data_IF_328602309209
#
_entry.id   IF_328602309209
#
_cell.length_a   1.000
_cell.length_b   1.000
_cell.length_c   1.000
_cell.angle_alpha   90.00
_cell.angle_beta   90.00
_cell.angle_gamma   90.00
#
_symmetry.space_group_name_H-M   'P 1'
#
loop_
_entity.id
_entity.type
_entity.pdbx_description
1 polymer ?
#
# COMPACT_ATOMS: atom_id res chain seq x y z
N UNK A 1 -11.44 1.70 -9.97
CA UNK A 1 -11.69 1.13 -8.55
C UNK A 1 -10.98 2.63 -7.77
N UNK A 2 -11.52 2.70 -6.71
CA UNK A 2 -11.18 3.97 -5.85
C UNK A 2 -10.34 3.55 -4.97
N UNK A 3 -9.20 4.11 -5.02
CA UNK A 3 -7.89 3.27 -4.34
C UNK A 3 -8.11 3.60 -2.60
N UNK A 4 -8.70 3.17 -2.06
CA UNK A 4 -8.51 2.91 -0.71
C UNK A 4 -7.06 2.65 0.18
N UNK A 5 -6.59 1.77 0.10
CA UNK A 5 -5.08 1.10 0.06
C UNK A 5 -4.48 0.74 -0.69
N UNK A 6 -3.28 1.34 -0.30
CA UNK A 6 -2.19 1.24 -1.13
C UNK A 6 -1.63 0.10 -0.06
N UNK A 7 -0.64 -0.80 -1.04
CA UNK A 7 -0.36 -2.06 -0.72
C UNK A 7 1.18 -1.90 -1.12
N UNK A 8 2.74 -1.59 -0.38
CA UNK A 8 3.75 -1.33 -1.13
C UNK A 8 4.64 -3.18 -0.16
N UNK A 9 5.27 -3.31 -1.21
CA UNK A 9 6.08 -4.52 -1.26
C UNK A 9 7.17 -4.13 -1.20
N UNK A 10 8.35 -3.60 -0.33
CA UNK A 10 9.38 -3.17 -0.11
C UNK A 10 9.94 -4.11 0.05
N UNK A 11 11.44 -3.89 -0.96
CA UNK A 11 12.60 -4.94 -1.13
C UNK A 11 13.62 -4.51 -0.08
N UNK A 12 13.85 -3.24 0.86
CA UNK A 12 15.14 -3.28 1.38
C UNK A 12 14.80 -4.13 2.40
N UNK A 13 13.58 -3.85 3.23
CA UNK A 13 13.49 -4.86 4.30
C UNK A 13 12.65 -5.88 4.40
N UNK A 14 12.02 -6.12 2.82
CA UNK A 14 11.24 -7.47 3.37
C UNK A 14 10.11 -7.48 3.75
N UNK A 15 9.41 -6.33 3.73
CA UNK A 15 7.88 -5.67 4.43
C UNK A 15 6.80 -5.81 3.79
N UNK A 16 5.78 -5.96 3.65
CA UNK A 16 4.52 -5.67 3.34
C UNK A 16 3.81 -4.28 4.04
N UNK A 17 3.73 -3.08 3.28
CA UNK A 17 3.43 -2.08 3.91
C UNK A 17 1.83 -1.83 3.30
N UNK A 18 0.94 -1.74 4.45
CA UNK A 18 -0.66 -1.62 4.11
C UNK A 18 -0.79 -0.31 4.19
N UNK A 19 -1.22 0.83 3.43
CA UNK A 19 -1.17 2.22 4.25
C UNK A 19 -2.88 2.46 3.76
N UNK A 20 -4.01 2.67 4.41
CA UNK A 20 -4.87 3.22 4.33
C UNK A 20 -5.00 4.35 3.88
N UNK A 21 -5.03 5.03 2.73
CA UNK A 21 -4.93 6.43 2.87
C UNK A 21 -6.35 7.41 3.30
N UNK A 22 -5.97 8.62 3.72
CA UNK A 22 -6.97 9.27 4.57
C UNK A 22 -7.89 9.95 3.13
N UNK A 23 -8.69 10.71 3.70
CA UNK A 23 -10.11 11.44 2.57
C UNK A 23 -8.96 12.49 2.35
N UNK A 24 -8.06 13.39 2.82
CA UNK A 24 -7.45 14.24 2.49
C UNK A 24 -6.71 13.47 1.04
N UNK A 25 -5.71 12.55 1.87
CA UNK A 25 -4.45 12.10 0.57
C UNK A 25 -5.07 11.55 -0.98
N UNK A 26 -6.77 11.03 -0.30
CA UNK A 26 -7.51 10.26 -1.69
C UNK A 26 -7.57 11.74 -2.65
N UNK A 27 -8.45 12.71 -1.75
CA UNK A 27 -8.90 13.80 -2.95
C UNK A 27 -7.47 14.36 -3.72
N UNK A 28 -6.36 14.44 -3.07
CA UNK A 28 -5.07 14.96 -3.33
C UNK A 28 -4.25 14.13 -4.36
N UNK A 29 -4.77 12.76 -4.41
CA UNK A 29 -4.00 11.93 -5.11
C UNK A 29 -4.74 11.65 -6.57
N UNK A 30 -6.45 12.38 -6.91
CA UNK A 30 -6.83 12.56 -8.08
C UNK A 30 -5.96 13.87 -8.73
N UNK A 31 -5.35 14.82 -8.19
CA UNK A 31 -4.63 15.92 -8.45
C UNK A 31 -3.44 16.05 -9.52
N UNK A 32 -3.21 14.45 -9.46
CA UNK A 32 -1.67 13.94 -10.12
C UNK A 32 -2.18 13.27 -11.26
N UNK A 33 -1.36 13.40 -12.07
CA UNK A 33 -1.28 12.90 -13.82
C UNK A 33 -1.34 11.11 -13.34
N UNK A 34 -0.49 10.49 -12.50
CA UNK A 34 -0.67 9.20 -12.35
C UNK A 34 -0.23 9.09 -10.92
N UNK A 35 -0.79 8.00 -10.52
CA UNK A 35 -1.01 7.78 -8.96
C UNK A 35 0.70 7.37 -8.53
N UNK A 36 1.54 7.05 -9.61
CA UNK A 36 3.13 6.95 -8.34
C UNK A 36 3.41 8.14 -8.30
N UNK A 37 3.11 9.16 -8.80
CA UNK A 37 3.33 10.61 -8.85
C UNK A 37 3.35 10.88 -7.51
N UNK A 38 1.89 10.54 -7.29
CA UNK A 38 1.34 10.81 -5.82
C UNK A 38 1.82 10.01 -4.59
N UNK A 39 2.22 8.74 -5.11
CA UNK A 39 3.11 8.01 -4.25
C UNK A 39 4.26 8.47 -3.69
N UNK A 40 4.76 9.02 -4.71
CA UNK A 40 6.16 9.56 -4.20
C UNK A 40 5.99 10.87 -3.28
N UNK A 41 5.40 11.69 -3.37
CA UNK A 41 4.89 12.81 -2.16
C UNK A 41 4.70 12.04 -1.04
N UNK A 42 4.67 11.06 -0.49
CA UNK A 42 3.92 10.27 0.49
C UNK A 42 4.88 9.52 1.32
N UNK A 43 6.27 9.58 0.42
CA UNK A 43 7.47 8.31 1.08
C UNK A 43 7.84 8.79 2.54
N UNK A 44 7.89 9.91 2.25
CA UNK A 44 8.64 10.21 3.81
C UNK A 44 7.79 10.11 5.14
N UNK A 45 6.25 10.49 4.74
CA UNK A 45 5.21 10.15 5.84
C UNK A 45 5.12 9.13 6.70
N UNK A 46 5.46 8.05 5.41
CA UNK A 46 4.99 6.51 5.22
C UNK A 46 6.31 5.70 5.35
N UNK A 47 7.46 6.14 5.76
CA UNK A 47 8.61 5.70 5.66
C UNK A 47 8.86 4.22 4.64
N UNK A 48 8.49 4.58 2.83
CA UNK A 48 9.02 3.63 2.48
C UNK A 48 9.60 4.32 0.99
N UNK A 49 10.34 3.57 0.10
CA UNK A 49 10.95 4.29 -0.87
C UNK A 49 10.67 3.27 -1.97
N UNK A 50 10.03 4.58 -2.72
CA UNK A 50 9.02 4.05 -4.10
C UNK A 50 10.19 3.33 -5.00
N UNK A 51 11.06 3.76 -5.19
CA UNK A 51 12.15 3.54 -6.17
C UNK A 51 12.61 1.84 -5.70
N UNK A 52 12.38 1.44 -5.02
CA UNK A 52 12.82 0.19 -4.23
C UNK A 52 11.57 -0.51 -3.62
N UNK A 53 10.00 -0.56 -4.05
CA UNK A 53 9.16 -0.66 -3.67
C UNK A 53 8.37 -1.21 -4.97
N UNK A 54 7.19 -2.68 -5.04
CA UNK A 54 6.13 -2.91 -5.56
C UNK A 54 5.07 -2.04 -5.14
N UNK A 55 4.09 -1.82 -5.44
CA UNK A 55 2.78 -1.77 -5.37
C UNK A 55 1.46 -1.88 -6.50
N UNK A 56 0.50 -1.83 -5.19
CA UNK A 56 -1.06 -1.93 -6.03
C UNK A 56 -2.01 -1.30 -4.93
N UNK A 57 -3.09 -1.10 -5.58
CA UNK A 57 -4.42 -0.53 -5.03
C UNK A 57 -5.50 -1.22 -4.56
N UNK A 58 -6.07 -1.34 -3.88
CA UNK A 58 -7.98 -1.89 -3.36
C UNK A 58 -8.46 -1.39 -2.83
N UNK A 59 -9.51 -1.22 -3.02
CA UNK A 59 -11.22 -0.79 -1.99
C UNK A 59 -11.30 -1.40 -0.96
N UNK A 60 -10.97 -2.82 -0.77
CA UNK A 60 -11.42 -3.28 0.07
C UNK A 60 -9.78 -4.22 1.02
N UNK A 61 -9.67 -3.95 2.14
CA UNK A 61 -7.76 -4.66 2.56
C UNK A 61 -9.04 -6.44 3.25
N UNK A 62 -8.64 -7.21 2.14
CA UNK A 62 -7.79 -8.92 2.59
C UNK A 62 -6.99 -9.16 2.45
N UNK A 63 -6.37 -9.83 3.63
CA UNK A 63 -5.14 -9.92 3.93
C UNK A 63 -5.03 -11.87 3.99
N UNK A 64 -4.52 -12.45 3.38
CA UNK A 64 -4.55 -13.90 2.85
C UNK A 64 -2.62 -14.17 3.60
N UNK A 65 -2.86 -14.44 4.78
CA UNK A 65 -1.21 -15.53 4.97
C UNK A 65 -1.32 -16.87 5.07
N UNK A 66 0.11 -17.68 4.40
CA UNK A 66 -0.23 -19.35 4.53
C UNK A 66 1.11 -19.40 4.91
N UNK A 67 0.32 -20.53 5.64
CA UNK A 67 1.73 -21.20 6.40
C UNK A 67 1.07 -23.02 6.29
N UNK A 68 2.01 -23.51 5.37
CA UNK A 68 2.43 -25.07 4.97
C UNK A 68 1.60 -25.42 3.95
N UNK A 69 1.02 -24.62 3.30
CA UNK A 69 0.04 -24.50 2.45
C UNK A 69 -1.20 -24.58 2.50
N UNK A 70 -1.79 -24.00 3.93
CA UNK A 70 -2.55 -23.61 4.49
C UNK A 70 -3.07 -22.30 4.72
N UNK A 71 -4.15 -21.30 4.55
CA UNK A 71 -4.31 -20.30 5.22
C UNK A 71 -4.15 -20.39 7.17
N UNK A 72 -3.63 -19.11 7.46
CA UNK A 72 -3.75 -18.92 8.30
C UNK A 72 -4.44 -17.54 9.20
N UNK A 73 -5.31 -17.81 9.58
CA UNK A 73 -5.87 -16.85 10.28
C UNK A 73 -5.27 -16.26 11.32
N UNK A 74 -4.85 -14.72 11.04
CA UNK A 74 -4.66 -13.87 12.26
C UNK A 74 -5.23 -13.62 13.46
N UNK A 75 -5.16 -14.82 14.47
CA UNK A 75 -5.66 -14.11 16.13
C UNK A 75 -5.10 -13.36 16.50
N UNK A 76 -5.35 -12.24 15.85
CA UNK A 76 -4.84 -10.67 16.66
C UNK A 76 -5.57 -10.67 18.53
#
# INVERSE_FOLDING_TARGET
MEPRYVLILDFCVGCLNIIKLTDEELRESEEYEDFESFLSTIEEKYGFRLSNCQWMTTEELNICRYENGREVEDYA
#
